data_IF_510318917390
#
_entry.id   IF_510318917390
#
_cell.length_a   1.000
_cell.length_b   1.000
_cell.length_c   1.000
_cell.angle_alpha   90.00
_cell.angle_beta   90.00
_cell.angle_gamma   90.00
#
_symmetry.space_group_name_H-M   'P 1'
#
loop_
_entity.id
_entity.type
_entity.pdbx_description
1 polymer ?
#
# COMPACT_ATOMS: atom_id res chain seq x y z
N UNK A 1 23.13 -22.54 5.36
CA UNK A 1 21.82 -22.13 5.22
C UNK A 1 21.30 -21.80 4.15
N UNK A 2 19.81 -22.29 4.13
CA UNK A 2 19.02 -22.03 2.97
C UNK A 2 18.85 -20.70 2.60
N UNK A 3 18.92 -20.37 1.11
CA UNK A 3 19.03 -18.87 0.92
C UNK A 3 17.15 -18.94 0.84
N UNK A 4 17.16 -18.17 2.77
CA UNK A 4 15.93 -17.47 2.58
C UNK A 4 15.24 -16.16 1.35
N UNK A 5 14.54 -17.37 1.01
CA UNK A 5 13.72 -15.84 -0.34
C UNK A 5 13.65 -14.52 0.44
N UNK A 6 14.06 -13.94 -0.12
CA UNK A 6 13.70 -11.92 0.32
C UNK A 6 11.70 -12.22 0.28
N UNK A 7 11.45 -12.05 1.07
CA UNK A 7 9.95 -12.16 1.27
C UNK A 7 9.46 -10.38 1.42
N UNK A 8 8.60 -10.39 0.56
CA UNK A 8 8.05 -9.03 -0.08
C UNK A 8 6.35 -9.06 0.56
N UNK A 9 6.15 -7.61 0.93
CA UNK A 9 4.89 -7.35 1.10
C UNK A 9 4.26 -6.18 0.03
N UNK A 10 3.55 -5.54 -0.40
CA UNK A 10 2.72 -4.49 -1.00
C UNK A 10 2.18 -3.47 -0.59
N UNK A 11 2.09 -2.34 -0.52
CA UNK A 11 1.66 -1.02 0.23
C UNK A 11 1.35 -0.24 -0.69
N UNK A 12 -0.24 0.07 -0.62
CA UNK A 12 -0.69 1.13 -1.79
C UNK A 12 -1.31 2.30 -0.84
N UNK A 13 -0.46 3.37 -0.99
CA UNK A 13 0.24 4.35 0.13
C UNK A 13 0.03 5.72 -0.75
N UNK A 14 -0.46 6.96 0.24
CA UNK A 14 0.08 7.82 -0.06
C UNK A 14 1.87 8.61 0.29
N UNK A 15 1.54 9.59 -1.14
CA UNK A 15 3.12 10.24 -0.77
C UNK A 15 3.45 10.99 0.25
N UNK A 16 2.34 11.35 1.31
CA UNK A 16 2.45 11.76 2.15
C UNK A 16 3.51 10.95 3.41
N UNK A 17 4.68 11.95 3.71
CA UNK A 17 5.98 11.52 4.70
C UNK A 17 5.72 11.37 6.01
N UNK A 18 4.89 11.40 6.14
CA UNK A 18 4.05 11.07 7.97
C UNK A 18 3.29 9.72 7.95
N UNK A 19 3.46 9.39 7.43
CA UNK A 19 2.51 7.73 6.85
C UNK A 19 3.54 7.13 6.36
N UNK A 20 4.83 7.22 6.04
CA UNK A 20 5.56 5.72 5.44
C UNK A 20 5.97 5.11 6.21
N UNK A 21 6.76 5.07 7.06
CA UNK A 21 7.29 4.17 8.19
C UNK A 21 6.12 3.84 8.40
N UNK A 22 4.85 4.42 9.44
CA UNK A 22 4.13 3.74 9.95
C UNK A 22 3.20 2.56 9.32
N UNK A 23 2.88 2.70 7.94
CA UNK A 23 2.73 1.58 7.44
C UNK A 23 3.69 0.65 7.12
N UNK A 24 4.81 0.93 6.41
CA UNK A 24 5.67 -0.31 6.51
C UNK A 24 5.85 -0.82 7.86
N UNK A 25 5.72 -0.32 8.80
CA UNK A 25 6.65 -1.21 9.89
C UNK A 25 4.63 -2.29 10.30
N UNK A 26 3.77 -1.71 9.86
CA UNK A 26 2.97 -2.72 9.87
C UNK A 26 2.56 -3.31 8.73
N UNK A 27 2.72 -3.02 7.73
CA UNK A 27 2.75 -4.71 7.11
C UNK A 27 3.71 -5.37 6.89
N UNK A 28 4.93 -4.86 7.49
CA UNK A 28 6.13 -6.10 7.78
C UNK A 28 5.57 -6.94 8.94
N UNK A 29 4.90 -6.66 10.00
CA UNK A 29 4.47 -7.50 11.09
C UNK A 29 2.98 -8.15 10.55
N UNK A 30 2.48 -7.56 9.73
CA UNK A 30 1.19 -8.40 9.19
C UNK A 30 1.51 -9.76 8.59
N UNK A 31 2.78 -9.45 7.40
CA UNK A 31 2.63 -10.52 6.60
C UNK A 31 4.27 -11.14 6.80
N UNK A 32 4.51 -10.69 7.91
CA UNK A 32 6.48 -11.33 8.16
C UNK A 32 6.98 -11.18 7.33
N UNK A 33 6.99 -9.97 6.70
CA UNK A 33 8.24 -10.26 5.82
C UNK A 33 9.56 -9.12 5.80
N UNK A 34 10.57 -8.88 5.02
CA UNK A 34 11.22 -7.52 5.37
C UNK A 34 11.52 -7.06 4.42
N UNK A 35 11.16 -6.75 3.16
CA UNK A 35 10.40 -6.05 2.67
C UNK A 35 9.32 -5.30 2.21
N UNK A 36 9.34 -4.03 1.68
CA UNK A 36 7.68 -3.70 0.97
C UNK A 36 7.73 -2.59 0.43
N UNK A 37 7.40 -3.19 -1.12
CA UNK A 37 7.03 -2.49 -2.14
C UNK A 37 6.34 -1.61 -1.67
N UNK A 38 6.35 -0.21 -2.04
CA UNK A 38 5.74 1.26 -1.38
C UNK A 38 5.33 2.17 -3.10
N UNK A 39 3.96 1.55 -2.83
CA UNK A 39 3.18 2.41 -4.18
C UNK A 39 2.60 3.50 -3.85
N UNK A 40 3.36 4.22 -4.16
CA UNK A 40 3.03 5.85 -3.61
C UNK A 40 2.30 6.47 -4.89
N UNK A 41 1.23 7.19 -4.19
CA UNK A 41 0.91 8.82 -5.43
C UNK A 41 -0.10 9.67 -4.03
N UNK A 42 -0.33 11.13 -4.24
CA UNK A 42 -0.76 11.67 -3.47
C UNK A 42 -2.59 11.44 -3.87
N UNK A 43 -2.91 11.00 -2.95
CA UNK A 43 -4.58 10.41 -2.38
C UNK A 43 -4.56 9.19 -2.83
N UNK A 44 -3.51 8.01 -2.77
CA UNK A 44 -3.31 6.82 -3.33
C UNK A 44 -4.93 6.00 -3.09
N UNK A 45 -5.44 5.70 -1.99
CA UNK A 45 -6.35 5.16 -1.46
C UNK A 45 -7.88 5.69 -2.45
N UNK A 46 -7.92 6.82 -2.80
CA UNK A 46 -8.87 7.27 -3.60
C UNK A 46 -9.31 6.98 -4.30
N UNK A 47 -8.48 5.92 -5.40
CA UNK A 47 -8.53 5.23 -6.46
C UNK A 47 -7.58 4.54 -7.33
N UNK A 48 -7.78 3.25 -8.24
CA UNK A 48 -6.53 2.31 -8.82
C UNK A 48 -6.05 3.36 -9.79
N UNK A 49 -5.01 4.05 -10.13
CA UNK A 49 -4.79 4.31 -11.81
C UNK A 49 -4.13 3.23 -12.37
N UNK A 50 -3.89 3.20 -13.14
CA UNK A 50 -3.36 2.30 -14.37
C UNK A 50 -1.62 2.03 -13.97
N UNK A 51 -1.41 3.24 -13.62
CA UNK A 51 0.33 3.14 -12.81
C UNK A 51 0.32 2.31 -11.70
N UNK A 52 -0.68 2.34 -11.03
CA UNK A 52 -0.64 1.72 -9.52
C UNK A 52 -1.23 0.66 -9.72
N UNK A 53 -2.01 -0.08 -10.53
CA UNK A 53 -2.13 -1.56 -10.91
C UNK A 53 -0.78 -1.85 -11.64
N UNK A 54 -0.08 -1.60 -12.22
CA UNK A 54 0.69 -1.66 -13.16
C UNK A 54 2.35 -1.98 -12.26
N UNK A 55 2.06 -1.07 -11.10
CA UNK A 55 3.41 -1.52 -9.90
C UNK A 55 3.00 -2.71 -9.05
N UNK A 56 1.73 -2.76 -8.53
CA UNK A 56 1.32 -3.33 -8.05
C UNK A 56 1.32 -4.86 -8.52
N UNK A 57 1.02 -5.22 -9.73
CA UNK A 57 1.02 -6.30 -10.43
C UNK A 57 2.46 -6.91 -10.40
N UNK A 58 3.64 -5.84 -10.64
CA UNK A 58 5.46 -6.05 -10.86
C UNK A 58 5.17 -6.67 -9.34
N UNK A 59 5.04 -6.31 -8.42
CA UNK A 59 5.49 -6.49 -6.79
C UNK A 59 5.01 -7.71 -6.71
N UNK A 60 3.11 -8.22 -7.05
CA UNK A 60 2.46 -9.65 -7.18
C UNK A 60 3.36 -10.47 -7.91
N UNK A 61 3.74 -10.63 -9.12
CA UNK A 61 4.41 -11.40 -9.65
C UNK A 61 5.60 -11.52 -10.18
N UNK A 62 6.65 -10.38 -10.03
CA UNK A 62 7.97 -10.55 -9.79
C UNK A 62 8.56 -10.83 -8.44
N UNK A 63 8.11 -10.30 -7.49
CA UNK A 63 8.66 -10.42 -6.04
C UNK A 63 7.58 -11.37 -5.16
N UNK A 64 6.24 -11.90 -5.70
CA UNK A 64 5.44 -12.68 -5.21
C UNK A 64 5.26 -12.23 -3.47
N UNK A 65 4.63 -11.16 -3.92
CA UNK A 65 4.26 -10.32 -2.29
C UNK A 65 3.29 -11.59 -1.79
N UNK A 66 3.54 -11.39 -0.27
CA UNK A 66 2.86 -12.29 0.17
C UNK A 66 1.17 -11.64 0.68
N UNK A 67 1.47 -10.28 0.34
CA UNK A 67 0.24 -9.64 0.58
C UNK A 67 0.43 -8.19 0.01
N UNK A 68 -1.44 -7.54 -0.41
CA UNK A 68 -0.95 -6.04 -0.13
C UNK A 68 -2.01 -5.31 0.52
N UNK A 69 -1.77 -4.34 0.98
CA UNK A 69 -1.81 -3.00 1.91
C UNK A 69 -2.92 -2.01 1.00
N UNK A 70 -3.60 -1.41 1.24
CA UNK A 70 -3.98 -0.01 0.86
C UNK A 70 -4.19 0.74 2.09
N UNK A 71 -3.62 2.13 2.35
CA UNK A 71 -3.51 2.69 3.14
C UNK A 71 -4.03 4.33 2.84
N UNK A 72 -5.34 4.49 3.53
CA UNK A 72 -5.60 6.03 3.50
C UNK A 72 -5.32 6.88 4.93
N UNK A 73 -5.14 8.34 5.01
CA UNK A 73 -4.75 9.32 6.67
C UNK A 73 -5.55 10.92 6.42
N UNK A 74 -5.73 10.57 7.59
CA UNK A 74 -7.19 11.89 7.61
C UNK A 74 -5.87 13.07 7.10
N UNK A 75 -6.38 14.56 7.39
CA UNK A 75 -5.36 15.52 6.79
C UNK A 75 -4.46 15.22 5.68
N UNK A 76 -5.02 14.60 4.49
CA UNK A 76 -4.95 14.41 3.00
C UNK A 76 -4.84 15.52 2.32
N UNK A 77 -3.82 16.07 1.70
CA UNK A 77 -3.97 17.15 0.49
C UNK A 77 -4.18 16.28 -1.06
N UNK A 78 -3.80 15.16 -0.98
CA UNK A 78 -3.84 14.69 -1.92
C UNK A 78 -5.22 14.29 -2.43
N UNK A 79 -6.20 14.28 -1.47
CA UNK A 79 -7.63 13.25 -1.19
C UNK A 79 -8.61 14.24 -0.03
N UNK A 80 -8.40 15.32 -0.18
CA UNK A 80 -9.38 16.58 0.79
C UNK A 80 -10.77 16.13 1.46
N UNK A 81 -10.89 15.27 1.54
CA UNK A 81 -12.29 14.66 2.02
C UNK A 81 -12.23 14.00 3.82
N UNK A 82 -13.55 13.88 4.33
CA UNK A 82 -13.54 13.39 5.61
C UNK A 82 -12.98 12.32 5.85
N UNK A 83 -12.45 12.38 7.20
CA UNK A 83 -11.61 10.69 7.51
C UNK A 83 -12.77 9.74 7.13
N UNK A 84 -13.96 10.13 7.59
CA UNK A 84 -14.80 8.72 7.31
C UNK A 84 -14.80 8.26 5.35
N UNK A 85 -14.90 9.27 5.02
CA UNK A 85 -14.84 9.04 3.84
C UNK A 85 -13.72 8.33 3.08
N UNK A 86 -12.23 8.85 3.73
CA UNK A 86 -11.17 8.27 3.18
C UNK A 86 -11.63 6.15 3.84
N UNK A 87 -11.44 6.45 5.27
CA UNK A 87 -11.98 4.85 5.23
C UNK A 87 -13.08 4.08 4.45
N UNK A 88 -14.06 4.75 4.06
CA UNK A 88 -14.93 3.84 3.11
C UNK A 88 -13.98 3.58 1.77
N UNK A 89 -13.31 4.54 1.17
CA UNK A 89 -12.74 4.74 0.07
C UNK A 89 -11.40 3.70 0.28
N UNK A 90 -10.61 3.73 1.46
CA UNK A 90 -9.69 2.57 1.53
C UNK A 90 -10.34 1.07 1.90
N UNK A 91 -11.38 0.83 1.77
CA UNK A 91 -11.89 -0.45 1.77
C UNK A 91 -12.57 -0.76 0.44
N UNK A 92 -12.99 0.43 -0.36
CA UNK A 92 -13.41 -0.19 -1.60
C UNK A 92 -12.33 -0.37 -2.85
N UNK A 93 -10.95 0.71 -2.44
CA UNK A 93 -9.93 0.12 -3.12
C UNK A 93 -9.29 -0.72 -3.24
N UNK A 94 -8.81 -1.39 -1.61
CA UNK A 94 -8.21 -2.91 -1.10
C UNK A 94 -9.56 -4.01 -1.56
N UNK A 95 -10.71 -4.00 -1.89
CA UNK A 95 -11.51 -4.65 -2.18
C UNK A 95 -11.54 -4.85 -4.02
N UNK A 96 -10.77 -3.56 -4.40
CA UNK A 96 -10.88 -3.78 -6.03
C UNK A 96 -9.26 -4.23 -6.87
N UNK A 97 -8.67 -4.55 -5.74
CA UNK A 97 -7.10 -5.26 -6.02
C UNK A 97 -7.07 -6.70 -5.81
#
# INVERSE_FOLDING_TARGET
MSADSLRFATAVNCIDGRVQQPVIDFVRKKYDVEYVDMVTNAGAAAGLNEQILANVKVSVEAHQSAGIVVAAHEDCAGNPISDAAQKSQCIETANAL
#
